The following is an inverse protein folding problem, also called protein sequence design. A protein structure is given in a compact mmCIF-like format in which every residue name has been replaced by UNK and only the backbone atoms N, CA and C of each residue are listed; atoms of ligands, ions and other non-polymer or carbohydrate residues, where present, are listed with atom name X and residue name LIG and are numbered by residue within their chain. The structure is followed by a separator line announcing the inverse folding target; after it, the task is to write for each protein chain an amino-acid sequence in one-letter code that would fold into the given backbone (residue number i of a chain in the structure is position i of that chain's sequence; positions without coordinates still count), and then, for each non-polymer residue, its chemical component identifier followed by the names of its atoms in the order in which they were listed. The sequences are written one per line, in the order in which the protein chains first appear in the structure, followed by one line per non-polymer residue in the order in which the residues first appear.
data_IF_241207016506
#
_entry.id   IF_241207016506
#
_cell.length_a   1.000
_cell.length_b   1.000
_cell.length_c   1.000
_cell.angle_alpha   90.00
_cell.angle_beta   90.00
_cell.angle_gamma   90.00
#
_symmetry.space_group_name_H-M   'P 1'
#
loop_
_entity.id
_entity.type
_entity.pdbx_description
1 polymer ?
#
# COMPACT_ATOMS: atom_id res chain seq x y z
N UNK A 1 -23.21 19.60 -21.49
CA UNK A 1 -23.42 19.84 -19.92
C UNK A 1 -21.80 20.36 -19.06
N UNK A 2 -22.30 21.30 -18.40
CA UNK A 2 -21.57 22.19 -17.64
C UNK A 2 -21.74 21.52 -16.04
N UNK A 3 -21.87 21.09 -15.58
CA UNK A 3 -21.44 20.37 -14.16
C UNK A 3 -20.39 21.20 -13.71
N UNK A 4 -19.99 22.65 -13.71
CA UNK A 4 -18.72 22.69 -12.93
C UNK A 4 -18.78 23.69 -11.78
N UNK A 5 -20.01 23.64 -10.70
CA UNK A 5 -20.50 23.89 -9.95
C UNK A 5 -19.44 23.52 -8.61
N UNK A 6 -19.32 24.54 -7.07
CA UNK A 6 -18.62 24.68 -6.24
C UNK A 6 -18.54 23.71 -5.68
N UNK A 7 -19.76 22.31 -5.73
CA UNK A 7 -20.14 21.81 -5.25
C UNK A 7 -19.39 20.15 -5.30
N UNK A 8 -18.36 20.66 -6.39
CA UNK A 8 -16.91 19.40 -7.28
C UNK A 8 -15.98 19.45 -6.14
N UNK A 9 -15.87 20.70 -6.28
CA UNK A 9 -14.36 21.46 -5.74
C UNK A 9 -14.46 21.16 -4.21
N UNK A 10 -15.53 20.96 -3.43
CA UNK A 10 -15.48 20.41 -1.89
C UNK A 10 -15.40 19.22 -1.79
N UNK A 11 -15.80 18.08 -2.85
CA UNK A 11 -16.07 16.92 -2.51
C UNK A 11 -14.45 16.81 -3.13
N UNK A 12 -13.89 17.33 -3.85
CA UNK A 12 -12.36 16.80 -4.36
C UNK A 12 -11.21 17.12 -3.31
N UNK A 13 -11.96 18.81 -2.42
CA UNK A 13 -11.08 18.78 -1.14
C UNK A 13 -10.85 17.72 -0.26
N UNK A 14 -12.62 16.90 0.25
CA UNK A 14 -12.49 15.86 1.03
C UNK A 14 -12.08 14.84 0.81
N UNK A 15 -11.89 14.70 -0.70
CA UNK A 15 -11.01 13.37 -1.11
C UNK A 15 -9.66 13.43 -1.04
N UNK A 16 -8.91 14.60 -1.01
CA UNK A 16 -7.34 14.82 -0.84
C UNK A 16 -7.28 14.87 0.48
N UNK A 17 -8.24 15.08 1.69
CA UNK A 17 -8.02 15.07 2.61
C UNK A 17 -7.89 13.76 3.00
N UNK A 18 -8.81 12.94 2.92
CA UNK A 18 -9.07 11.19 2.81
C UNK A 18 -7.54 10.65 2.66
N UNK A 19 -7.28 11.21 1.54
CA UNK A 19 -5.76 10.46 0.76
C UNK A 19 -4.92 11.02 1.89
N UNK A 20 -4.90 11.77 2.22
CA UNK A 20 -3.76 12.38 3.47
C UNK A 20 -3.98 11.14 4.48
N UNK A 21 -5.23 11.52 5.03
CA UNK A 21 -5.27 9.94 6.21
C UNK A 21 -5.20 8.63 5.72
N UNK A 22 -5.24 8.28 4.27
CA UNK A 22 -4.91 7.03 3.75
C UNK A 22 -3.84 6.74 3.72
N UNK A 23 -2.50 7.45 3.47
CA UNK A 23 -1.02 7.87 3.41
C UNK A 23 -0.51 7.72 4.83
N UNK A 24 -1.10 8.66 5.46
CA UNK A 24 -1.27 8.05 7.33
C UNK A 24 -0.84 6.94 7.24
N UNK A 25 -2.26 6.50 7.64
CA UNK A 25 -2.65 4.81 7.66
C UNK A 25 -1.70 4.16 7.08
N UNK A 26 -0.59 4.25 5.77
CA UNK A 26 0.19 3.21 5.37
C UNK A 26 1.18 3.54 6.45
N UNK A 27 1.52 4.18 7.05
CA UNK A 27 3.21 4.42 7.60
C UNK A 27 2.72 3.66 9.11
N UNK A 28 1.53 4.09 9.68
CA UNK A 28 1.25 3.28 10.99
C UNK A 28 0.95 2.11 10.84
N UNK A 29 0.32 1.07 9.54
CA UNK A 29 0.24 0.07 9.79
C UNK A 29 1.42 -0.41 9.44
N UNK A 30 2.44 -0.01 8.27
CA UNK A 30 3.85 -0.59 8.25
C UNK A 30 4.94 -0.78 9.41
N UNK A 31 4.79 0.34 10.24
CA UNK A 31 5.49 0.42 11.55
C UNK A 31 4.91 -1.20 12.10
N UNK A 32 3.42 -1.24 12.46
CA UNK A 32 2.77 -2.58 13.11
C UNK A 32 3.24 -3.63 12.73
N UNK A 33 3.44 -3.34 11.15
CA UNK A 33 3.70 -4.95 10.21
C UNK A 33 5.22 -5.11 10.87
N UNK A 34 6.02 -4.23 10.82
CA UNK A 34 7.37 -4.31 11.50
C UNK A 34 7.39 -4.86 13.08
N UNK A 35 6.73 -4.33 13.58
CA UNK A 35 7.30 -4.15 15.15
C UNK A 35 6.09 -5.93 15.45
N UNK A 36 4.89 -5.59 15.48
CA UNK A 36 4.25 -6.62 15.87
C UNK A 36 3.77 -7.91 15.32
N UNK A 37 4.72 -8.27 13.87
CA UNK A 37 4.68 -9.55 13.09
C UNK A 37 5.96 -10.45 13.33
N UNK A 38 6.89 -10.06 14.57
CA UNK A 38 7.55 -10.96 15.35
C UNK A 38 8.76 -10.18 15.11
N UNK A 39 9.83 -11.21 13.94
CA UNK A 39 11.44 -10.79 13.67
C UNK A 39 11.46 -9.76 12.67
N UNK A 40 11.68 -8.41 12.57
CA UNK A 40 11.70 -7.17 11.82
C UNK A 40 12.16 -7.42 10.61
N UNK A 41 11.64 -7.43 9.61
CA UNK A 41 11.71 -7.70 8.24
C UNK A 41 12.61 -6.02 7.39
N UNK A 42 13.92 -6.53 6.99
CA UNK A 42 14.59 -5.53 5.58
C UNK A 42 12.96 -4.14 5.20
N UNK A 43 12.99 -2.81 5.54
CA UNK A 43 12.55 -2.30 4.80
C UNK A 43 12.23 -2.14 3.70
N UNK A 44 13.31 -2.54 3.01
CA UNK A 44 13.49 -2.67 0.86
C UNK A 44 12.46 -4.04 0.79
N UNK A 45 12.19 -4.88 1.66
CA UNK A 45 11.34 -6.28 1.53
C UNK A 45 10.30 -6.18 1.78
N UNK A 46 9.57 -5.45 3.14
CA UNK A 46 8.20 -4.83 3.69
C UNK A 46 7.60 -3.93 2.85
N UNK A 47 8.41 -2.74 1.80
CA UNK A 47 7.43 -1.43 1.29
C UNK A 47 7.24 -2.47 -0.04
N UNK A 48 8.15 -3.75 -0.37
CA UNK A 48 7.79 -4.38 -1.88
C UNK A 48 6.95 -5.32 -2.08
N UNK A 49 6.01 -5.57 -0.41
CA UNK A 49 5.05 -6.42 -0.37
C UNK A 49 3.86 -6.29 -1.79
N UNK A 50 3.63 -6.97 -2.42
CA UNK A 50 2.59 -6.92 -3.26
C UNK A 50 0.65 -7.74 -2.59
N UNK A 51 0.07 -6.64 -2.72
CA UNK A 51 -1.25 -7.31 -2.40
C UNK A 51 -2.00 -8.27 -3.51
N UNK A 52 -1.68 -8.27 -4.66
CA UNK A 52 -2.11 -8.82 -5.57
C UNK A 52 -1.50 -9.89 -6.41
N UNK A 53 -1.55 -10.89 -6.78
CA UNK A 53 -0.83 -11.56 -7.59
C UNK A 53 -0.45 -10.64 -9.30
N UNK A 54 0.78 -10.55 -9.35
CA UNK A 54 1.10 -10.03 -10.78
C UNK A 54 1.70 -11.20 -11.54
N UNK A 55 1.95 -10.27 -12.69
CA UNK A 55 2.68 -11.20 -13.81
C UNK A 55 3.66 -12.02 -13.55
N UNK A 56 4.68 -11.10 -13.13
CA UNK A 56 6.02 -11.31 -12.36
C UNK A 56 6.20 -11.21 -10.79
N UNK A 57 5.24 -11.22 -10.09
CA UNK A 57 5.23 -11.73 -8.65
C UNK A 57 4.20 -12.20 -8.22
N UNK A 58 4.51 -12.96 -7.17
CA UNK A 58 3.25 -13.65 -6.41
C UNK A 58 3.20 -12.54 -5.02
N UNK A 59 1.79 -12.52 -5.01
CA UNK A 59 1.46 -11.15 -3.15
C UNK A 59 2.33 -12.34 -2.33
N UNK A 60 2.22 -11.09 -1.48
CA UNK A 60 3.24 -11.43 -0.27
C UNK A 60 2.20 -11.14 0.89
N UNK A 61 0.62 -11.01 0.36
CA UNK A 61 -0.09 -11.05 2.03
C UNK A 61 -1.26 -11.99 1.90
N UNK A 62 -1.81 -12.69 3.04
CA UNK A 62 -2.63 -13.81 3.17
C UNK A 62 -3.36 -13.91 4.36
N UNK A 63 -4.39 -14.05 4.29
CA UNK A 63 -5.42 -14.15 5.21
C UNK A 63 -5.13 -16.16 6.05
N UNK A 64 -5.04 -16.20 7.27
CA UNK A 64 -5.01 -17.25 7.50
C UNK A 64 -5.56 -17.20 9.08
N UNK A 65 -6.90 -18.18 9.89
CA UNK A 65 -6.93 -18.15 11.15
C UNK A 65 -6.95 -16.69 11.61
N UNK A 66 -8.09 -15.43 10.71
CA UNK A 66 -7.88 -14.08 11.89
C UNK A 66 -6.88 -13.75 11.46
N UNK A 67 -5.54 -14.12 11.18
CA UNK A 67 -4.51 -13.36 11.21
C UNK A 67 -4.32 -12.64 9.89
N UNK A 68 -3.53 -11.68 9.22
CA UNK A 68 -2.88 -11.88 8.15
C UNK A 68 -1.57 -11.67 8.16
N UNK A 69 -1.11 -13.07 7.40
CA UNK A 69 0.37 -13.56 7.21
C UNK A 69 1.28 -12.61 5.98
N UNK A 70 2.30 -12.00 6.12
CA UNK A 70 3.39 -11.33 5.14
C UNK A 70 4.52 -12.43 5.03
N UNK A 71 4.77 -12.54 3.76
CA UNK A 71 6.14 -13.22 2.95
C UNK A 71 6.75 -12.25 2.10
N UNK A 72 7.92 -12.40 3.21
CA UNK A 72 9.18 -11.27 2.34
C UNK A 72 9.95 -12.20 1.91
N UNK A 73 10.54 -11.44 0.73
CA UNK A 73 11.42 -12.26 0.08
C UNK A 73 12.96 -12.15 -0.10
N UNK A 74 14.02 -12.49 0.26
CA UNK A 74 15.10 -11.75 0.51
C UNK A 74 16.20 -12.40 -0.52
N UNK A 75 16.47 -11.11 -1.46
CA UNK A 75 16.74 -10.81 -2.96
C UNK A 75 18.25 -11.04 -3.00
N UNK A 76 19.05 -11.26 -2.20
CA UNK A 76 20.58 -10.90 -1.43
C UNK A 76 20.90 -12.40 -1.84
N UNK A 77 20.06 -13.24 -1.01
CA UNK A 77 20.20 -15.28 -0.92
C UNK A 77 20.00 -15.79 -2.66
N UNK A 78 19.21 -15.17 -3.31
CA UNK A 78 18.74 -15.60 -4.63
C UNK A 78 20.40 -15.66 -5.73
N UNK A 79 21.07 -14.72 -5.49
CA UNK A 79 22.33 -14.45 -6.09
C UNK A 79 23.28 -15.12 -5.98
N UNK A 80 23.33 -15.96 -4.21
CA UNK A 80 24.52 -16.89 -4.40
C UNK A 80 24.38 -18.55 -3.83
N UNK A 81 22.72 -18.60 -3.58
CA UNK A 81 22.55 -19.85 -3.61
C UNK A 81 21.68 -20.64 -3.95
N UNK A 82 21.03 -20.00 -5.37
CA UNK A 82 19.97 -20.35 -6.02
C UNK A 82 17.92 -20.64 -5.38
N UNK A 83 18.38 -20.31 -3.86
CA UNK A 83 17.24 -20.21 -3.16
C UNK A 83 16.43 -18.91 -2.78
N UNK A 84 15.60 -18.70 -3.07
CA UNK A 84 14.69 -17.62 -2.52
C UNK A 84 14.55 -17.94 -0.74
N UNK A 85 14.94 -17.37 -0.01
CA UNK A 85 14.50 -17.46 1.39
C UNK A 85 12.96 -16.62 1.45
N UNK A 86 12.56 -17.40 1.97
CA UNK A 86 10.75 -16.99 2.27
C UNK A 86 11.10 -16.58 4.27
N UNK A 87 10.94 -15.55 4.30
CA UNK A 87 10.49 -15.51 5.93
C UNK A 87 9.01 -15.10 5.94
N UNK A 88 7.92 -15.60 6.73
CA UNK A 88 6.80 -16.01 7.04
C UNK A 88 6.51 -15.19 8.30
N UNK A 89 5.63 -13.90 8.47
CA UNK A 89 5.38 -13.25 9.39
C UNK A 89 3.89 -13.23 10.19
N UNK A 90 3.29 -13.62 11.05
CA UNK A 90 1.99 -13.25 11.45
C UNK A 90 1.91 -12.10 12.10
N UNK A 91 1.27 -11.42 11.71
CA UNK A 91 0.24 -10.18 12.01
C UNK A 91 -0.89 -10.73 13.07
N UNK A 92 -0.43 -9.67 14.57
CA UNK A 92 -1.03 -10.24 15.45
C UNK A 92 -3.09 -9.77 15.20
N UNK A 93 -4.71 -10.49 15.57
CA UNK A 93 -5.46 -10.62 14.74
C UNK A 93 -6.06 -8.99 14.90
N UNK A 94 -5.44 -8.44 16.25
CA UNK A 94 -6.22 -6.62 15.88
C UNK A 94 -6.05 -5.99 15.10
N UNK A 95 -4.49 -5.66 14.75
CA UNK A 95 -3.81 -5.16 13.41
C UNK A 95 -4.08 -5.77 11.89
N UNK A 96 -4.61 -7.50 12.39
CA UNK A 96 -4.90 -7.78 11.19
C UNK A 96 -6.04 -7.52 10.53
N UNK A 97 -6.92 -7.42 11.26
CA UNK A 97 -8.56 -7.18 10.86
C UNK A 97 -8.73 -5.81 10.40
N UNK A 98 -7.49 -4.78 10.92
CA UNK A 98 -7.82 -3.15 10.62
C UNK A 98 -6.83 -3.57 9.31
N UNK A 99 -5.68 -4.73 9.22
CA UNK A 99 -5.06 -4.26 7.97
C UNK A 99 -6.03 -5.56 6.28
N UNK A 100 -6.47 -6.00 7.35
CA UNK A 100 -8.27 -6.47 6.35
C UNK A 100 -9.39 -5.75 5.61
N UNK A 101 -9.96 -4.71 6.66
CA UNK A 101 -10.75 -3.43 6.30
C UNK A 101 -10.16 -3.08 5.26
N UNK A 102 -8.41 -2.66 5.43
CA UNK A 102 -7.92 -1.77 4.49
C UNK A 102 -7.75 -2.51 3.09
N UNK A 103 -7.51 -3.22 3.29
CA UNK A 103 -7.24 -4.24 1.62
C UNK A 103 -8.61 -4.67 1.12
N UNK A 104 -9.70 -4.77 1.75
CA UNK A 104 -11.02 -4.84 0.98
C UNK A 104 -11.63 -4.18 0.54
N UNK A 105 -11.39 -2.56 1.63
CA UNK A 105 -12.79 -1.81 1.46
C UNK A 105 -12.28 -0.41 0.99
N UNK A 106 -11.10 0.04 1.63
CA UNK A 106 -10.00 1.07 1.37
C UNK A 106 -9.69 0.98 0.71
N UNK A 107 -8.71 0.50 -0.39
CA UNK A 107 -7.95 0.43 -1.29
C UNK A 107 -9.09 0.30 -2.53
N UNK A 108 -9.57 -0.51 -2.69
CA UNK A 108 -10.86 -0.47 -3.84
C UNK A 108 -11.55 0.67 -3.80
N UNK A 109 -11.90 1.53 -3.06
CA UNK A 109 -12.66 2.47 -2.62
C UNK A 109 -11.42 3.78 -3.30
N UNK A 110 -10.33 3.74 -3.00
CA UNK A 110 -9.20 4.58 -3.49
C UNK A 110 -8.79 4.79 -4.86
N UNK A 111 -8.75 3.71 -5.26
CA UNK A 111 -8.67 3.33 -6.82
C UNK A 111 -9.83 3.40 -7.67
N UNK A 112 -11.06 3.23 -7.04
CA UNK A 112 -12.47 3.76 -7.83
C UNK A 112 -11.86 5.59 -7.83
N UNK A 113 -12.16 6.48 -6.85
CA UNK A 113 -12.03 7.58 -6.83
C UNK A 113 -10.87 7.99 -8.12
N UNK A 114 -9.42 7.16 -7.71
CA UNK A 114 -8.45 7.88 -8.74
C UNK A 114 -9.03 7.32 -10.27
N UNK A 115 -9.84 6.86 -10.25
CA UNK A 115 -10.39 6.31 -11.91
C UNK A 115 -10.71 7.68 -12.06
N UNK A 116 -12.10 8.16 -11.18
CA UNK A 116 -13.08 8.93 -11.81
C UNK A 116 -12.63 10.34 -11.47
N UNK A 117 -11.31 10.82 -11.17
CA UNK A 117 -10.70 11.74 -11.25
C UNK A 117 -10.12 12.18 -12.82
N UNK A 118 -9.68 10.71 -12.86
CA UNK A 118 -8.99 10.69 -14.43
C UNK A 118 -9.90 10.59 -15.55
N UNK A 119 -10.68 10.08 -15.27
CA UNK A 119 -12.01 10.51 -16.08
C UNK A 119 -12.66 11.71 -16.63
N UNK A 120 -12.48 12.55 -15.10
CA UNK A 120 -13.29 14.14 -16.01
C UNK A 120 -11.61 14.89 -16.10
N UNK A 121 -10.71 14.25 -16.87
CA UNK A 121 -9.63 14.84 -17.45
C UNK A 121 -8.99 14.25 -18.54
N UNK A 122 -9.64 14.14 -19.22
CA UNK A 122 -9.32 14.05 -21.08
C UNK A 122 -8.54 13.48 -21.63
N UNK A 123 -7.42 12.74 -20.72
CA UNK A 123 -6.71 11.45 -20.98
C UNK A 123 -6.72 9.83 -20.77
N UNK A 124 -7.46 9.18 -21.45
CA UNK A 124 -7.87 8.09 -21.30
C UNK A 124 -6.89 7.14 -21.61
N UNK A 125 -5.98 6.39 -21.01
CA UNK A 125 -5.17 5.75 -20.94
C UNK A 125 -5.21 3.85 -20.26
N UNK A 126 -5.40 3.42 -20.60
CA UNK A 126 -5.37 1.53 -20.36
C UNK A 126 -4.18 1.26 -19.20
N UNK A 127 -3.45 2.21 -19.24
CA UNK A 127 -2.21 1.79 -18.11
C UNK A 127 -2.80 2.64 -16.89
N UNK A 128 -3.81 4.10 -16.78
CA UNK A 128 -4.39 4.81 -15.53
C UNK A 128 -5.45 3.65 -15.04
N UNK A 129 -5.81 2.90 -15.46
CA UNK A 129 -7.13 1.82 -15.09
C UNK A 129 -6.16 1.20 -14.10
N UNK A 130 -5.21 0.13 -13.86
CA UNK A 130 -4.79 -0.28 -13.39
C UNK A 130 -3.92 -0.01 -11.89
N UNK A 131 -4.44 0.00 -10.97
CA UNK A 131 -3.81 0.37 -9.58
C UNK A 131 -2.57 -0.27 -9.26
N UNK A 132 -1.69 0.16 -8.45
CA UNK A 132 -0.29 -0.25 -8.09
C UNK A 132 -0.64 -1.76 -7.14
N UNK A 133 -0.10 -2.78 -7.78
CA UNK A 133 -0.65 -3.49 -6.87
C UNK A 133 0.32 -4.06 -5.53
N UNK A 134 0.95 -2.84 -5.23
CA UNK A 134 2.16 -2.68 -4.21
C UNK A 134 1.58 -2.21 -3.13
N UNK A 135 1.20 -2.51 -1.67
CA UNK A 135 0.87 -2.39 -0.70
C UNK A 135 1.01 -0.57 -0.11
N UNK A 136 2.76 -0.50 -0.68
CA UNK A 136 3.44 0.51 -0.15
C UNK A 136 3.91 1.55 -1.46
N UNK A 137 2.63 1.88 -2.37
CA UNK A 137 3.28 2.50 -3.34
C UNK A 137 3.58 4.42 -3.29
N UNK A 138 4.53 4.61 -3.95
CA UNK A 138 4.86 6.14 -3.87
C UNK A 138 3.58 6.87 -5.03
N UNK A 139 2.95 6.15 -5.98
CA UNK A 139 2.23 7.17 -6.82
C UNK A 139 1.20 6.43 -6.70
N UNK A 140 0.44 6.73 -7.68
CA UNK A 140 -1.21 6.42 -7.98
C UNK A 140 -1.31 5.74 -9.73
N UNK A 141 -0.78 4.36 -10.00
CA UNK A 141 -0.90 4.30 -11.06
C UNK A 141 -0.03 2.41 -11.19
N UNK A 142 0.04 2.03 -12.21
CA UNK A 142 0.37 0.47 -12.67
C UNK A 142 2.08 0.82 -12.54
N UNK A 143 2.97 1.62 -12.68
CA UNK A 143 3.84 2.29 -12.97
C UNK A 143 4.56 2.33 -11.54
N UNK A 144 4.06 2.69 -10.43
CA UNK A 144 4.09 3.37 -9.40
C UNK A 144 5.14 2.26 -8.37
N UNK A 145 6.46 2.99 -8.17
CA UNK A 145 7.37 2.12 -7.09
C UNK A 145 7.05 2.21 -6.07
N UNK A 146 7.70 1.16 -5.58
CA UNK A 146 7.73 0.96 -3.85
C UNK A 146 7.61 2.13 -3.10
N UNK A 147 8.16 2.32 -1.81
CA UNK A 147 8.32 3.79 -1.12
C UNK A 147 10.09 3.32 -0.82
N UNK A 148 11.04 4.56 -0.88
CA UNK A 148 12.23 3.97 -0.72
C UNK A 148 12.17 4.23 0.69
N UNK A 149 13.28 3.64 1.53
CA UNK A 149 13.69 3.05 2.76
C UNK A 149 13.54 4.44 3.41
N UNK A 150 14.25 5.72 3.09
CA UNK A 150 14.53 6.83 3.42
C UNK A 150 13.47 7.51 3.59
N UNK A 151 12.37 7.73 2.60
CA UNK A 151 11.16 8.29 2.19
C UNK A 151 10.21 7.76 3.45
N UNK A 152 9.73 6.37 3.62
CA UNK A 152 9.54 5.56 4.69
C UNK A 152 10.19 6.60 6.04
N UNK A 153 11.12 6.46 6.81
CA UNK A 153 12.11 6.68 7.81
C UNK A 153 11.73 8.28 7.87
N UNK A 154 11.75 9.08 6.68
CA UNK A 154 11.69 10.58 6.99
C UNK A 154 9.60 10.53 7.70
N UNK A 155 8.71 9.93 6.90
CA UNK A 155 7.40 9.68 6.88
C UNK A 155 7.29 9.61 8.20
N UNK A 156 7.80 8.35 9.03
CA UNK A 156 7.98 7.79 10.29
C UNK A 156 8.23 9.01 11.58
N UNK A 157 9.49 9.54 10.92
CA UNK A 157 9.55 10.55 11.99
C UNK A 157 8.77 11.98 12.33
N UNK A 158 8.16 12.33 10.99
CA UNK A 158 7.14 13.66 10.84
C UNK A 158 5.95 13.18 12.01
N UNK A 159 5.41 11.82 11.95
CA UNK A 159 4.39 11.12 12.45
C UNK A 159 4.42 11.18 13.99
N UNK A 160 6.12 10.45 14.10
CA UNK A 160 5.99 10.47 15.97
C UNK A 160 6.11 11.80 16.39
N UNK A 161 7.02 13.02 15.72
CA UNK A 161 7.15 14.30 16.22
C UNK A 161 5.94 14.90 16.52
N UNK A 162 4.70 14.67 16.14
CA UNK A 162 3.56 15.32 16.27
C UNK A 162 2.25 14.64 17.28
N UNK A 163 3.09 14.10 18.33
CA UNK A 163 2.80 12.93 19.69
C UNK A 163 3.27 13.68 21.01
#
# INVERSE_FOLDING_TARGET
MHILSCAAKHKWKAIDEYLKTKRRFRIVIGLVMQEAGGQAARWSELLSLLCENGEFGQRGLFAYKSHIIYITHHHKAKQSTNREYNVTRFLPAGPSQVLYKYLAYIRPFVNLLQRERHQSGSEFSSETLNSSRLMFQSQSGPSSKAWSTSRFNNALKRETQKV
#
